data_IF_150286955658
#
_entry.id   IF_150286955658
#
_cell.length_a   1.000
_cell.length_b   1.000
_cell.length_c   1.000
_cell.angle_alpha   90.00
_cell.angle_beta   90.00
_cell.angle_gamma   90.00
#
_symmetry.space_group_name_H-M   'P 1'
#
loop_
_entity.id
_entity.type
_entity.pdbx_description
1 polymer ?
#
# COMPACT_ATOMS: atom_id res chain seq x y z
N UNK A 1 13.27 -9.40 28.80
CA UNK A 1 11.78 -8.94 28.55
C UNK A 1 11.37 -10.25 27.36
N UNK A 2 10.02 -10.64 28.04
CA UNK A 2 9.48 -11.89 27.78
C UNK A 2 7.64 -11.37 26.77
N UNK A 3 6.87 -11.95 26.01
CA UNK A 3 6.30 -11.67 25.52
C UNK A 3 5.18 -12.79 26.18
N UNK A 4 3.99 -12.02 26.58
CA UNK A 4 2.73 -12.97 27.23
C UNK A 4 1.08 -12.48 26.93
N UNK A 5 -0.06 -13.36 27.07
CA UNK A 5 -1.22 -12.80 26.67
C UNK A 5 -1.40 -11.96 28.27
N UNK A 6 -1.89 -11.64 28.15
CA UNK A 6 -2.63 -10.60 29.22
C UNK A 6 -4.06 -11.49 29.99
N UNK A 7 -3.68 -11.73 31.22
CA UNK A 7 -4.75 -11.94 32.34
C UNK A 7 -5.09 -11.39 33.30
N UNK A 8 -6.62 -11.21 33.90
CA UNK A 8 -7.05 -10.54 34.49
C UNK A 8 -6.24 -9.62 35.53
N UNK A 9 -5.33 -10.68 36.14
CA UNK A 9 -4.38 -10.91 37.37
C UNK A 9 -3.31 -9.20 37.13
N UNK A 10 -3.08 -8.83 35.52
CA UNK A 10 -2.38 -8.15 35.02
C UNK A 10 -3.09 -6.82 34.79
N UNK A 11 -4.33 -6.91 35.10
CA UNK A 11 -5.22 -5.36 34.66
C UNK A 11 -4.54 -3.72 35.47
N UNK A 12 -4.03 -4.00 36.67
CA UNK A 12 -3.78 -3.03 37.21
C UNK A 12 -2.00 -2.29 37.13
N UNK A 13 -1.33 -3.32 36.65
CA UNK A 13 -0.14 -3.04 35.63
C UNK A 13 -0.12 -2.69 34.38
N UNK A 14 -1.12 -3.23 33.45
CA UNK A 14 -1.60 -2.80 32.14
C UNK A 14 -2.25 -1.32 32.18
N UNK A 15 -2.95 -1.23 33.12
CA UNK A 15 -3.72 0.48 33.25
C UNK A 15 -2.51 1.22 34.02
N UNK A 16 -1.71 0.74 34.82
CA UNK A 16 -0.67 1.95 35.15
C UNK A 16 0.38 2.58 33.81
N UNK A 17 0.59 1.35 33.07
CA UNK A 17 1.12 1.36 31.40
C UNK A 17 0.30 2.71 30.87
N UNK A 18 -1.18 2.40 31.26
CA UNK A 18 -1.92 3.11 29.65
C UNK A 18 -1.65 4.46 30.23
N UNK A 19 -1.99 5.05 31.82
CA UNK A 19 -2.18 5.72 32.48
C UNK A 19 -1.13 6.84 32.07
N UNK A 20 0.26 6.01 32.39
CA UNK A 20 1.50 6.74 31.83
C UNK A 20 1.83 7.48 30.48
N UNK A 21 1.30 6.53 29.47
CA UNK A 21 1.08 6.68 28.07
C UNK A 21 -0.75 8.27 27.17
N UNK A 22 -1.10 7.93 28.18
CA UNK A 22 -2.85 7.97 27.97
C UNK A 22 -2.50 9.96 26.95
N UNK A 23 -1.74 10.39 27.37
CA UNK A 23 -1.75 11.65 26.64
C UNK A 23 -1.28 11.44 24.85
N UNK A 24 -1.00 10.51 24.32
CA UNK A 24 -0.64 9.90 22.96
C UNK A 24 -1.75 9.13 22.61
N UNK A 25 -3.06 8.60 23.26
CA UNK A 25 -4.41 8.56 22.80
C UNK A 25 -5.80 9.12 22.99
N UNK A 26 -6.05 9.27 22.22
CA UNK A 26 -7.32 10.11 21.60
C UNK A 26 -8.60 8.96 22.01
N UNK A 27 -9.84 9.92 23.36
CA UNK A 27 -10.21 9.05 24.05
C UNK A 27 -10.19 8.41 25.59
N UNK A 28 -9.01 8.61 25.54
CA UNK A 28 -8.26 8.28 27.15
C UNK A 28 -8.24 9.50 28.17
N UNK A 29 -8.70 10.77 27.65
CA UNK A 29 -8.43 12.02 28.61
C UNK A 29 -9.72 11.65 30.29
N UNK A 30 -10.62 11.27 30.07
CA UNK A 30 -10.98 11.33 31.88
C UNK A 30 -11.41 10.07 32.15
N UNK A 31 -11.78 10.21 33.65
CA UNK A 31 -11.39 8.53 34.43
C UNK A 31 -13.07 8.11 34.12
N UNK A 32 -13.26 8.38 33.36
CA UNK A 32 -14.96 7.67 33.07
C UNK A 32 -14.10 6.60 31.68
N UNK A 33 -13.74 7.47 30.86
CA UNK A 33 -13.03 6.87 29.56
C UNK A 33 -11.97 5.94 29.96
N UNK A 34 -11.43 6.40 31.33
CA UNK A 34 -10.21 5.31 31.37
C UNK A 34 -10.54 3.66 32.08
N UNK A 35 -12.19 4.11 32.42
CA UNK A 35 -12.56 2.87 33.40
C UNK A 35 -13.39 1.64 32.21
N UNK A 36 -14.15 2.67 31.15
CA UNK A 36 -14.49 1.84 30.10
C UNK A 36 -13.13 1.25 28.99
N UNK A 37 -12.18 1.78 29.15
CA UNK A 37 -10.80 1.28 28.17
C UNK A 37 -10.64 0.13 29.42
N UNK A 38 -10.81 -0.12 30.54
CA UNK A 38 -9.87 -1.15 31.61
C UNK A 38 -11.59 -2.01 31.15
N UNK A 39 -12.44 -1.82 31.16
CA UNK A 39 -13.68 -2.76 30.52
C UNK A 39 -12.93 -3.70 29.56
N UNK A 40 -12.85 -3.01 28.40
CA UNK A 40 -12.20 -3.61 27.20
C UNK A 40 -11.08 -4.56 27.32
N UNK A 41 -10.14 -3.87 27.63
CA UNK A 41 -9.07 -4.51 27.69
C UNK A 41 -9.31 -6.03 28.77
N UNK A 42 -10.15 -6.44 29.89
CA UNK A 42 -10.74 -7.36 30.01
C UNK A 42 -11.56 -8.32 29.85
N UNK A 43 -12.17 -7.43 28.90
CA UNK A 43 -12.99 -8.21 27.29
C UNK A 43 -11.95 -8.83 26.43
N UNK A 44 -10.60 -8.14 26.27
CA UNK A 44 -9.92 -8.68 25.43
C UNK A 44 -9.14 -9.84 25.63
N UNK A 45 -8.71 -9.62 27.05
CA UNK A 45 -7.66 -10.71 27.90
C UNK A 45 -8.56 -11.91 28.04
N UNK A 46 -10.07 -11.86 28.26
CA UNK A 46 -10.74 -13.37 28.26
C UNK A 46 -10.79 -13.53 26.64
N UNK A 47 -10.73 -13.35 25.78
CA UNK A 47 -10.71 -13.48 24.40
C UNK A 47 -9.56 -14.17 24.02
N UNK A 48 -8.30 -13.60 24.76
CA UNK A 48 -6.85 -14.29 24.82
C UNK A 48 -6.58 -13.26 23.42
N UNK A 49 -6.86 -11.47 23.10
CA UNK A 49 -6.76 -10.85 22.25
C UNK A 49 -5.89 -9.52 22.62
N UNK A 50 -5.14 -9.73 24.33
CA UNK A 50 -4.81 -9.11 24.81
C UNK A 50 -3.17 -9.33 24.95
N UNK A 51 -1.77 -8.64 24.43
CA UNK A 51 -0.64 -9.29 24.51
C UNK A 51 -0.09 -8.12 25.27
N UNK A 52 0.93 -8.27 25.86
CA UNK A 52 2.06 -7.72 26.63
C UNK A 52 3.50 -8.10 27.02
N UNK A 53 4.28 -6.79 26.73
CA UNK A 53 5.82 -7.09 27.27
C UNK A 53 5.92 -7.09 28.58
N UNK A 54 6.89 -7.96 29.20
CA UNK A 54 6.97 -7.75 30.93
C UNK A 54 8.90 -8.07 30.95
N UNK A 55 9.25 -6.95 31.84
CA UNK A 55 10.40 -7.07 32.48
C UNK A 55 10.71 -7.20 33.66
N UNK A 56 11.05 -8.32 33.90
CA UNK A 56 10.65 -9.21 35.18
C UNK A 56 9.07 -8.82 35.78
N UNK A 57 8.30 -7.86 36.56
CA UNK A 57 7.52 -8.02 37.21
C UNK A 57 6.91 -6.18 36.68
N UNK A 58 7.39 -5.70 35.93
CA UNK A 58 6.96 -4.70 35.02
C UNK A 58 6.34 -5.00 33.48
N UNK A 59 4.68 -4.67 33.23
CA UNK A 59 4.70 -4.23 32.19
C UNK A 59 5.70 -3.37 30.99
N UNK A 60 5.75 -3.43 30.09
CA UNK A 60 6.45 -2.89 29.34
C UNK A 60 6.27 -2.00 27.84
N UNK A 61 4.60 -2.82 27.59
CA UNK A 61 4.14 -2.65 26.22
C UNK A 61 3.10 -3.67 26.31
N UNK A 62 2.30 -3.37 25.33
CA UNK A 62 0.58 -3.78 25.43
C UNK A 62 0.55 -3.21 24.39
N UNK A 63 -0.39 -4.78 23.71
CA UNK A 63 -1.45 -4.52 22.39
C UNK A 63 -2.96 -5.10 22.70
N UNK A 64 -3.78 -4.19 21.89
CA UNK A 64 -5.27 -5.02 21.75
C UNK A 64 -5.26 -5.25 20.35
N UNK A 65 -5.44 -6.71 19.85
CA UNK A 65 -6.26 -7.03 18.78
C UNK A 65 -6.99 -7.47 19.06
N UNK A 66 -8.14 -7.55 17.50
CA UNK A 66 -9.55 -8.39 16.84
C UNK A 66 -9.37 -9.05 15.90
N UNK A 67 -9.55 -10.19 16.44
CA UNK A 67 -9.24 -11.53 15.14
C UNK A 67 -10.95 -11.45 14.35
N UNK A 68 -12.16 -11.03 14.99
CA UNK A 68 -13.22 -10.78 14.41
C UNK A 68 -12.92 -9.80 13.06
N UNK A 69 -12.37 -8.71 13.50
CA UNK A 69 -12.26 -7.33 12.69
C UNK A 69 -10.99 -7.66 12.15
N UNK A 70 -9.93 -8.89 11.95
CA UNK A 70 -8.58 -8.52 11.62
C UNK A 70 -8.05 -7.56 11.63
N UNK A 71 -7.86 -7.14 12.97
CA UNK A 71 -7.10 -5.32 13.59
C UNK A 71 -6.33 -5.17 14.53
N UNK A 72 -5.66 -4.49 14.55
CA UNK A 72 -4.75 -3.69 15.57
C UNK A 72 -5.52 -3.04 16.09
N UNK A 73 -5.92 -3.00 17.07
CA UNK A 73 -6.82 -1.82 18.02
C UNK A 73 -5.81 -0.86 18.99
N UNK A 74 -5.14 -1.25 19.29
CA UNK A 74 -4.16 -0.14 20.40
C UNK A 74 -3.13 -1.00 20.18
N UNK A 75 -2.09 0.04 20.51
CA UNK A 75 -0.45 -0.21 20.68
C UNK A 75 0.05 0.58 21.98
N UNK A 76 0.67 0.61 22.65
CA UNK A 76 1.32 1.02 23.48
C UNK A 76 2.91 0.78 24.19
N UNK A 77 4.14 1.31 24.01
CA UNK A 77 5.10 1.00 24.95
C UNK A 77 5.76 1.93 25.72
N UNK A 78 5.61 2.04 27.18
CA UNK A 78 6.28 2.33 27.67
C UNK A 78 8.14 3.83 27.32
N UNK A 79 7.44 4.82 27.75
CA UNK A 79 8.54 5.79 27.52
C UNK A 79 10.00 5.10 27.80
N UNK A 80 10.21 4.65 28.83
CA UNK A 80 11.42 4.03 28.95
C UNK A 80 12.21 2.68 28.29
N UNK A 81 11.09 2.08 27.67
CA UNK A 81 11.22 0.48 26.78
C UNK A 81 11.33 0.99 25.39
N UNK A 82 11.29 2.71 24.70
CA UNK A 82 11.33 3.06 23.65
C UNK A 82 12.32 2.27 23.00
N UNK A 83 12.56 2.11 21.42
CA UNK A 83 13.59 1.49 20.95
C UNK A 83 14.32 0.30 21.02
N UNK A 84 13.75 -0.64 22.15
CA UNK A 84 14.30 -1.75 22.98
C UNK A 84 13.86 -2.83 22.08
N UNK A 85 12.70 -2.66 21.00
CA UNK A 85 12.05 -4.01 20.14
C UNK A 85 10.87 -4.15 20.57
N UNK A 86 10.40 -3.47 22.06
CA UNK A 86 8.92 -4.19 22.50
C UNK A 86 7.88 -3.85 21.70
N UNK A 87 8.05 -2.81 20.87
CA UNK A 87 6.60 -2.50 19.52
C UNK A 87 6.96 -4.18 18.97
N UNK A 88 8.02 -3.95 18.48
CA UNK A 88 8.26 -5.50 17.07
C UNK A 88 7.72 -6.63 17.98
N UNK A 89 8.08 -7.30 18.48
CA UNK A 89 7.84 -7.80 19.71
C UNK A 89 6.26 -8.37 19.37
N UNK A 90 5.11 -7.58 20.02
CA UNK A 90 3.90 -7.18 19.77
C UNK A 90 3.40 -7.62 18.61
N UNK A 91 4.23 -6.55 17.62
CA UNK A 91 4.03 -6.84 16.07
C UNK A 91 3.98 -7.77 15.67
N UNK A 92 5.03 -8.51 15.82
CA UNK A 92 5.38 -10.11 15.49
C UNK A 92 4.33 -11.46 15.89
N UNK A 93 3.73 -11.15 17.11
CA UNK A 93 2.80 -11.82 17.72
C UNK A 93 1.36 -11.54 17.21
N UNK A 94 0.96 -10.33 16.95
CA UNK A 94 0.09 -9.87 16.69
C UNK A 94 -0.43 -10.27 15.30
N UNK A 95 0.50 -10.22 14.28
CA UNK A 95 0.15 -11.25 13.40
C UNK A 95 0.34 -12.09 13.21
N UNK A 96 1.25 -13.34 13.86
CA UNK A 96 0.90 -14.27 13.80
C UNK A 96 -0.50 -14.96 14.00
N UNK A 97 -1.45 -13.73 14.92
CA UNK A 97 -2.75 -14.18 15.12
C UNK A 97 -3.63 -13.85 14.25
N UNK A 98 -2.83 -13.14 13.77
CA UNK A 98 -4.34 -12.24 12.58
C UNK A 98 -4.25 -12.73 11.20
N UNK A 99 -5.02 -13.03 10.66
CA UNK A 99 -5.72 -13.71 8.93
C UNK A 99 -4.87 -12.89 8.41
N UNK A 100 -3.74 -13.18 7.90
CA UNK A 100 -3.03 -12.07 6.96
C UNK A 100 -2.90 -12.75 5.24
N UNK A 101 -4.02 -13.90 4.86
CA UNK A 101 -4.88 -13.64 3.78
C UNK A 101 -5.30 -12.84 3.66
N UNK A 102 -6.22 -12.09 4.05
CA UNK A 102 -6.63 -10.75 4.20
C UNK A 102 -5.99 -9.46 4.67
N UNK A 103 -7.06 -8.43 4.53
CA UNK A 103 -6.69 -6.97 4.92
C UNK A 103 -6.42 -6.61 6.14
N UNK A 104 -5.53 -6.46 6.66
CA UNK A 104 -5.46 -6.17 8.65
C UNK A 104 -5.35 -4.71 8.17
N UNK A 105 -6.23 -4.37 9.32
CA UNK A 105 -5.98 -2.49 9.86
C UNK A 105 -5.47 -2.08 10.82
N UNK A 106 -4.86 -0.83 11.03
CA UNK A 106 -4.96 -0.21 12.15
C UNK A 106 -5.17 1.47 12.31
N UNK A 107 -5.70 1.72 12.62
CA UNK A 107 -5.64 3.36 13.08
C UNK A 107 -4.81 3.94 13.51
N UNK A 108 -4.31 5.41 13.31
CA UNK A 108 -3.26 6.15 14.32
C UNK A 108 -3.28 7.42 13.30
N UNK A 109 -2.60 8.39 13.68
CA UNK A 109 -2.65 10.14 13.90
C UNK A 109 -2.74 10.36 12.11
N UNK A 110 -2.90 11.15 11.83
CA UNK A 110 -2.83 11.93 10.25
C UNK A 110 -1.03 12.35 9.72
N UNK A 111 -0.64 12.61 8.67
CA UNK A 111 0.85 12.70 8.44
C UNK A 111 1.34 14.30 9.27
N UNK A 112 0.48 15.05 9.29
CA UNK A 112 0.57 16.25 10.06
C UNK A 112 0.92 16.14 11.25
N UNK A 113 0.47 15.03 11.98
CA UNK A 113 0.32 14.61 13.54
C UNK A 113 2.07 14.41 14.02
N UNK A 114 2.24 15.03 14.89
CA UNK A 114 3.84 14.80 15.42
C UNK A 114 3.60 13.26 16.26
N UNK A 115 2.74 13.37 17.27
CA UNK A 115 2.35 12.31 17.67
C UNK A 115 2.34 10.61 16.89
N UNK A 116 2.01 10.78 15.75
CA UNK A 116 2.01 9.90 14.85
C UNK A 116 3.41 9.40 13.99
N UNK A 117 4.46 9.82 14.46
CA UNK A 117 5.46 9.74 13.28
C UNK A 117 6.08 8.33 14.13
N UNK A 118 6.36 8.11 15.16
CA UNK A 118 6.95 6.68 15.93
C UNK A 118 5.86 5.86 14.91
N UNK A 119 4.48 5.68 15.91
CA UNK A 119 3.92 4.48 15.19
C UNK A 119 3.31 4.21 13.42
N UNK A 120 3.43 5.40 12.95
CA UNK A 120 3.46 5.53 11.40
C UNK A 120 4.80 4.28 10.82
N UNK A 121 6.04 5.13 11.64
CA UNK A 121 7.32 4.81 11.03
C UNK A 121 7.30 3.20 11.42
N UNK A 122 6.40 2.52 12.55
CA UNK A 122 6.25 1.14 12.85
C UNK A 122 5.53 0.52 11.84
N UNK A 123 4.65 1.01 11.67
CA UNK A 123 3.58 0.06 10.69
C UNK A 123 3.85 0.49 9.57
N UNK A 124 4.43 1.26 8.83
CA UNK A 124 5.04 1.34 7.11
C UNK A 124 5.92 -0.05 7.08
N UNK A 125 7.36 -0.06 8.40
CA UNK A 125 8.49 -1.04 8.69
C UNK A 125 7.61 -2.62 8.29
N UNK A 126 6.51 -2.55 8.72
CA UNK A 126 5.91 -3.95 9.01
C UNK A 126 4.56 -3.96 7.30
N UNK A 127 4.86 -2.95 6.47
CA UNK A 127 4.51 -3.06 5.05
C UNK A 127 2.73 -2.68 5.49
N UNK A 128 2.76 -2.05 6.21
CA UNK A 128 1.43 -1.27 5.96
C UNK A 128 1.22 -0.10 5.52
N UNK A 129 0.45 0.45 4.47
CA UNK A 129 0.45 1.47 3.44
C UNK A 129 -0.81 2.50 4.05
N UNK A 130 -0.75 3.37 4.19
CA UNK A 130 -1.91 4.46 4.46
C UNK A 130 -2.93 4.48 3.47
N UNK A 131 -4.37 4.27 3.89
CA UNK A 131 -5.61 3.93 2.75
C UNK A 131 -6.69 5.74 3.16
N UNK A 132 -7.34 5.38 3.93
CA UNK A 132 -8.43 5.94 4.13
C UNK A 132 -8.61 7.41 5.49
N UNK A 133 -8.71 8.42 4.93
CA UNK A 133 -8.73 9.76 6.45
C UNK A 133 -10.25 8.99 7.37
N UNK A 134 -10.08 9.29 8.27
CA UNK A 134 -11.28 8.35 9.15
C UNK A 134 -10.95 9.64 10.88
N UNK A 135 -12.22 9.81 11.25
CA UNK A 135 -12.31 9.97 12.65
C UNK A 135 -12.98 9.35 13.52
N UNK A 136 -11.89 8.69 14.47
CA UNK A 136 -12.15 7.84 15.64
C UNK A 136 -11.96 8.49 16.64
N UNK A 137 -13.31 8.48 18.27
CA UNK A 137 -12.64 9.05 18.87
C UNK A 137 -12.76 10.82 19.09
N UNK A 138 -13.97 11.34 18.56
CA UNK A 138 -13.83 12.94 17.72
C UNK A 138 -11.86 13.12 17.41
N UNK A 139 -11.73 12.29 16.90
CA UNK A 139 -9.96 13.09 16.53
C UNK A 139 -9.76 12.34 15.03
N UNK A 140 -9.11 12.78 14.32
CA UNK A 140 -9.15 12.69 12.73
C UNK A 140 -7.75 11.95 13.08
N UNK A 141 -8.22 10.62 12.49
CA UNK A 141 -6.96 9.35 12.44
C UNK A 141 -6.53 8.90 10.56
N UNK A 142 -5.75 8.55 10.45
CA UNK A 142 -5.10 8.09 9.40
C UNK A 142 -5.64 6.57 9.60
N UNK A 143 -6.63 5.71 8.84
CA UNK A 143 -6.24 3.59 8.35
C UNK A 143 -5.42 3.47 7.71
N UNK A 144 -4.48 2.56 8.05
CA UNK A 144 -3.60 1.92 7.68
C UNK A 144 -3.68 0.70 7.28
N UNK A 145 -3.36 -0.08 6.02
CA UNK A 145 -3.72 -1.53 5.69
C UNK A 145 -2.47 -2.30 5.36
N UNK A 146 -2.52 -3.64 5.67
CA UNK A 146 -1.45 -4.47 5.58
C UNK A 146 -2.37 -5.33 4.71
N UNK A 147 -2.67 -5.24 3.54
CA UNK A 147 -2.68 -6.07 2.06
C UNK A 147 -1.86 -7.54 2.56
N UNK A 148 -2.86 -8.57 1.78
CA UNK A 148 -2.63 -10.13 1.95
C UNK A 148 -1.39 -9.41 0.74
N UNK A 149 -0.05 -10.67 1.41
CA UNK A 149 0.72 -11.20 0.38
C UNK A 149 0.77 -11.37 -1.24
N UNK A 150 0.93 -10.88 -2.10
CA UNK A 150 1.03 -10.61 -3.21
C UNK A 150 -0.22 -10.80 -3.66
N UNK A 151 -1.30 -9.86 -3.09
CA UNK A 151 -2.66 -8.87 -3.31
C UNK A 151 -2.11 -7.90 -4.70
N UNK A 152 -0.71 -7.21 -4.49
CA UNK A 152 -0.51 -5.87 -5.02
C UNK A 152 -0.01 -6.70 -6.33
N UNK A 153 1.05 -8.58 -6.53
CA UNK A 153 1.16 -8.57 -7.73
C UNK A 153 -0.55 -9.02 -8.51
N UNK A 154 -1.38 -9.72 -7.91
CA UNK A 154 -2.35 -10.05 -8.62
C UNK A 154 -3.16 -8.70 -9.02
N UNK A 155 -3.10 -7.81 -8.28
CA UNK A 155 -3.90 -6.33 -8.77
C UNK A 155 -3.11 -5.96 -9.89
N UNK A 156 -2.12 -5.78 -9.77
CA UNK A 156 -1.22 -5.17 -10.56
C UNK A 156 -1.38 -6.32 -12.04
N UNK A 157 -1.53 -7.37 -11.87
CA UNK A 157 -1.30 -8.27 -13.41
C UNK A 157 -2.88 -8.16 -14.06
N UNK A 158 -4.34 -8.04 -13.26
CA UNK A 158 -5.12 -7.72 -13.55
C UNK A 158 -5.25 -6.21 -14.68
N UNK A 159 -4.80 -5.40 -14.25
CA UNK A 159 -4.25 -3.89 -14.46
C UNK A 159 -3.26 -4.14 -15.90
N UNK A 160 -2.45 -4.95 -15.83
CA UNK A 160 -1.59 -5.00 -16.94
C UNK A 160 -2.52 -5.99 -18.12
N UNK A 161 -3.50 -7.14 -17.22
CA UNK A 161 -4.44 -8.10 -18.42
C UNK A 161 -5.21 -6.67 -19.37
N UNK A 162 -5.99 -6.25 -18.44
CA UNK A 162 -6.75 -5.61 -18.71
C UNK A 162 -6.05 -4.36 -19.78
N UNK A 163 -5.54 -3.60 -19.83
CA UNK A 163 -4.94 -2.66 -20.72
C UNK A 163 -4.40 -3.61 -22.09
N UNK A 164 -3.32 -4.41 -21.80
CA UNK A 164 -2.88 -5.49 -23.01
C UNK A 164 -4.19 -5.47 -23.83
N UNK A 165 -5.35 -5.82 -23.47
CA UNK A 165 -6.77 -6.37 -24.03
C UNK A 165 -7.61 -5.31 -24.75
N UNK A 166 -7.61 -4.22 -24.24
CA UNK A 166 -7.96 -2.35 -24.57
C UNK A 166 -7.41 -1.94 -26.02
N UNK A 167 -6.04 -2.38 -25.67
CA UNK A 167 -4.96 -2.02 -27.06
C UNK A 167 -5.36 -2.92 -27.79
N UNK A 168 -4.78 -4.04 -27.51
CA UNK A 168 -5.34 -5.39 -28.69
C UNK A 168 -6.33 -5.60 -29.50
N UNK A 169 -7.96 -4.53 -28.57
CA UNK A 169 -8.89 -4.17 -29.66
C UNK A 169 -8.83 -3.72 -30.19
N UNK A 170 -8.38 -2.26 -30.17
CA UNK A 170 -8.26 -0.72 -31.04
C UNK A 170 -6.89 -1.25 -32.32
N UNK A 171 -6.09 -2.03 -31.69
CA UNK A 171 -5.18 -2.45 -32.81
C UNK A 171 -5.34 -3.72 -33.74
N UNK A 172 -6.48 -4.14 -33.23
CA UNK A 172 -6.89 -5.69 -33.90
C UNK A 172 -6.62 -5.98 -35.10
N UNK A 173 -6.43 -4.90 -36.27
CA UNK A 173 -6.13 -5.10 -37.94
C UNK A 173 -4.25 -4.85 -37.88
N UNK A 174 -3.96 -4.26 -36.64
CA UNK A 174 -2.62 -3.93 -36.69
C UNK A 174 -1.93 -4.97 -36.72
N UNK A 175 -2.45 -6.34 -35.80
CA UNK A 175 -1.51 -7.47 -35.29
C UNK A 175 -0.29 -7.23 -34.08
N UNK A 176 -1.37 -6.33 -33.17
CA UNK A 176 0.05 -5.90 -32.18
C UNK A 176 0.84 -7.13 -31.06
N UNK A 177 2.15 -7.10 -30.81
CA UNK A 177 2.96 -7.00 -30.22
C UNK A 177 3.66 -6.26 -29.14
N UNK A 178 2.62 -6.90 -27.67
CA UNK A 178 2.99 -6.06 -26.62
C UNK A 178 4.17 -6.76 -25.77
N UNK A 179 5.17 -5.96 -25.35
CA UNK A 179 5.88 -6.39 -24.13
C UNK A 179 5.77 -5.64 -23.87
N UNK A 180 6.15 -5.92 -22.52
CA UNK A 180 6.09 -5.63 -20.61
C UNK A 180 7.61 -5.57 -20.13
N UNK A 181 8.54 -4.56 -19.96
CA UNK A 181 9.95 -4.11 -19.25
C UNK A 181 9.96 -3.86 -18.54
N UNK A 182 11.31 -3.92 -17.82
CA UNK A 182 11.59 -2.80 -16.74
C UNK A 182 11.37 -3.47 -15.47
N UNK A 183 11.30 -2.61 -14.10
CA UNK A 183 10.97 -2.92 -13.02
C UNK A 183 9.76 -4.27 -12.45
N UNK A 184 8.89 -4.05 -13.45
CA UNK A 184 7.85 -4.91 -13.54
C UNK A 184 7.65 -6.63 -13.56
N UNK A 185 9.08 -6.47 -14.60
CA UNK A 185 9.33 -7.87 -15.54
C UNK A 185 10.56 -8.43 -14.44
N UNK A 186 11.18 -7.74 -13.57
CA UNK A 186 12.66 -8.01 -12.66
C UNK A 186 11.75 -8.22 -11.02
N UNK A 187 10.90 -8.22 -11.02
CA UNK A 187 10.32 -8.02 -9.71
C UNK A 187 10.68 -6.93 -8.87
N UNK A 188 10.79 -6.25 -9.26
CA UNK A 188 11.47 -5.19 -8.93
C UNK A 188 10.41 -3.81 -8.53
N UNK A 189 9.20 -4.20 -8.96
CA UNK A 189 8.46 -3.17 -8.76
C UNK A 189 7.92 -2.59 -7.86
N UNK A 190 7.79 -1.15 -7.64
CA UNK A 190 7.58 -0.59 -6.38
C UNK A 190 6.26 0.20 -6.52
N UNK A 191 5.14 0.44 -6.22
CA UNK A 191 3.89 1.20 -6.35
C UNK A 191 4.26 3.11 -5.75
N UNK A 192 3.64 3.04 -7.04
CA UNK A 192 3.93 4.95 -6.72
C UNK A 192 5.35 5.38 -6.77
N UNK A 193 6.27 4.80 -7.05
CA UNK A 193 7.84 4.94 -7.39
C UNK A 193 7.96 4.24 -8.40
N UNK A 194 7.48 2.82 -8.98
CA UNK A 194 7.86 2.52 -10.19
C UNK A 194 7.14 2.36 -11.61
N UNK A 195 6.87 2.89 -12.67
CA UNK A 195 6.12 2.41 -13.90
C UNK A 195 6.16 1.00 -14.68
N UNK A 196 4.83 1.07 -14.73
CA UNK A 196 4.77 -0.44 -15.89
C UNK A 196 4.86 0.18 -17.52
N UNK A 197 6.13 -0.36 -17.67
CA UNK A 197 7.08 -0.25 -19.04
C UNK A 197 6.32 -1.18 -19.99
N UNK A 198 5.73 -0.51 -20.81
CA UNK A 198 5.34 -1.13 -22.30
C UNK A 198 5.51 -0.75 -23.51
N UNK A 199 6.29 -1.42 -24.55
CA UNK A 199 6.48 -1.66 -25.60
C UNK A 199 5.13 -1.99 -26.50
N UNK A 200 4.41 -1.65 -27.69
CA UNK A 200 3.66 -1.84 -28.61
C UNK A 200 4.14 -2.05 -29.79
N UNK A 201 4.51 -3.20 -30.77
CA UNK A 201 4.59 -3.16 -32.08
C UNK A 201 3.83 -3.12 -32.69
N UNK A 202 3.56 -2.88 -33.81
CA UNK A 202 2.61 -3.25 -34.98
C UNK A 202 3.37 -3.21 -36.39
N UNK A 203 2.24 -4.37 -37.28
CA UNK A 203 2.48 -4.50 -38.69
C UNK A 203 2.33 -3.84 -39.33
N UNK A 204 1.44 -3.05 -38.75
CA UNK A 204 0.90 -1.82 -40.30
C UNK A 204 0.97 -0.55 -39.18
N UNK A 205 1.25 1.19 -40.00
CA UNK A 205 1.18 1.60 -39.28
C UNK A 205 -0.24 2.23 -38.62
N UNK A 206 -0.18 2.70 -37.50
CA UNK A 206 -1.11 3.37 -36.48
C UNK A 206 -1.86 4.36 -37.01
N UNK A 207 -3.28 4.37 -37.19
CA UNK A 207 -4.04 5.16 -38.30
C UNK A 207 -4.08 6.42 -36.94
N UNK A 208 -4.64 7.32 -37.37
CA UNK A 208 -4.94 8.67 -36.80
C UNK A 208 -6.09 8.57 -36.06
N UNK A 209 -7.09 7.60 -35.94
CA UNK A 209 -8.36 7.48 -35.49
C UNK A 209 -8.06 6.57 -34.37
N UNK A 210 -7.37 4.96 -34.49
CA UNK A 210 -6.54 4.44 -33.67
C UNK A 210 -5.85 5.30 -32.47
N UNK A 211 -4.68 6.22 -32.99
CA UNK A 211 -3.91 7.01 -32.58
C UNK A 211 -4.64 7.62 -31.15
N UNK A 212 -5.84 8.28 -31.36
CA UNK A 212 -6.86 9.41 -30.79
C UNK A 212 -7.34 8.54 -29.50
N UNK A 213 -7.70 6.94 -30.04
CA UNK A 213 -8.72 6.03 -29.30
C UNK A 213 -7.35 5.59 -28.02
N UNK A 214 -6.17 5.39 -28.46
CA UNK A 214 -4.74 4.95 -27.53
C UNK A 214 -4.63 5.84 -26.46
N UNK A 215 -4.33 7.43 -26.87
CA UNK A 215 -4.79 8.26 -25.93
C UNK A 215 -5.47 8.80 -24.99
N UNK A 216 -7.00 7.98 -25.71
CA UNK A 216 -8.21 8.57 -25.03
C UNK A 216 -8.42 7.33 -23.91
N UNK A 217 -7.70 6.49 -24.25
CA UNK A 217 -7.70 4.73 -22.97
C UNK A 217 -7.44 5.16 -22.48
N UNK A 218 -6.14 5.23 -21.70
CA UNK A 218 -5.56 5.84 -20.50
C UNK A 218 -6.83 6.70 -19.58
N UNK A 219 -7.06 7.72 -20.23
CA UNK A 219 -7.87 8.51 -19.34
C UNK A 219 -9.25 7.84 -18.94
N UNK A 220 -9.90 7.30 -19.92
CA UNK A 220 -10.81 6.43 -19.82
C UNK A 220 -11.04 5.59 -18.30
N UNK A 221 -9.86 4.43 -18.43
CA UNK A 221 -9.38 3.85 -17.53
C UNK A 221 -9.20 4.34 -15.73
N UNK A 222 -8.71 5.74 -16.23
CA UNK A 222 -8.69 6.74 -14.94
C UNK A 222 -9.65 7.25 -14.81
N UNK A 223 -10.85 7.21 -15.13
CA UNK A 223 -12.13 7.71 -14.95
C UNK A 223 -12.84 6.62 -14.64
N UNK A 224 -13.03 5.32 -15.00
CA UNK A 224 -14.17 4.04 -15.01
C UNK A 224 -13.58 3.63 -13.47
N UNK A 225 -12.16 3.58 -13.22
CA UNK A 225 -11.43 3.07 -12.44
C UNK A 225 -10.23 3.95 -11.64
N UNK A 226 -10.93 5.08 -10.56
CA UNK A 226 -10.17 5.98 -10.28
C UNK A 226 -9.29 5.65 -8.94
N UNK A 227 -9.83 4.76 -8.15
CA UNK A 227 -8.69 4.42 -7.59
C UNK A 227 -7.65 3.09 -7.27
N UNK A 228 -7.72 2.30 -8.92
CA UNK A 228 -6.91 1.59 -9.16
C UNK A 228 -5.24 2.34 -9.54
N UNK A 229 -4.55 2.19 -8.37
CA UNK A 229 -2.74 2.93 -8.88
C UNK A 229 -2.16 2.18 -9.67
N UNK A 230 -2.36 1.24 -10.87
CA UNK A 230 -1.46 0.89 -11.43
C UNK A 230 -1.66 1.49 -12.53
N UNK A 231 -3.25 1.85 -13.05
CA UNK A 231 -3.57 2.69 -14.39
C UNK A 231 -2.47 4.06 -14.76
N UNK A 232 -2.01 4.88 -13.75
CA UNK A 232 -1.49 6.10 -13.78
C UNK A 232 0.21 5.63 -14.24
N UNK A 233 0.38 4.37 -13.55
CA UNK A 233 2.01 4.18 -14.08
C UNK A 233 2.27 3.50 -15.30
N UNK A 234 1.28 3.37 -15.98
CA UNK A 234 1.94 2.53 -17.68
C UNK A 234 2.42 4.10 -17.77
N UNK A 235 3.94 3.19 -18.61
CA UNK A 235 4.49 4.35 -19.71
C UNK A 235 4.91 3.79 -20.92
N UNK A 236 5.17 4.10 -21.91
CA UNK A 236 5.62 3.66 -23.25
C UNK A 236 5.27 3.88 -24.60
N UNK A 237 5.93 3.57 -25.55
CA UNK A 237 5.36 4.16 -26.92
C UNK A 237 4.92 2.57 -28.03
N UNK A 238 3.99 3.45 -28.83
CA UNK A 238 3.19 2.19 -29.23
C UNK A 238 3.83 2.75 -31.23
N UNK A 239 4.51 2.14 -31.77
CA UNK A 239 4.94 2.28 -33.15
C UNK A 239 4.81 0.66 -34.10
N UNK A 240 5.40 1.06 -35.44
CA UNK A 240 5.38 0.15 -35.87
C UNK A 240 6.85 -0.58 -35.89
N UNK A 241 6.62 -2.06 -36.11
CA UNK A 241 8.25 -2.92 -36.25
C UNK A 241 9.06 -2.35 -37.08
N UNK A 242 8.96 -1.99 -38.37
CA UNK A 242 10.14 -1.34 -39.21
C UNK A 242 10.57 -0.03 -38.71
N UNK A 243 9.76 0.71 -38.38
CA UNK A 243 10.08 2.10 -37.49
C UNK A 243 11.30 1.67 -36.37
N UNK A 244 10.67 0.69 -35.55
CA UNK A 244 11.38 0.21 -34.39
C UNK A 244 12.91 -0.31 -34.53
N UNK A 245 12.98 -0.89 -35.69
CA UNK A 245 14.50 -1.59 -35.85
C UNK A 245 15.26 -1.02 -37.35
N UNK A 246 14.45 0.22 -37.99
CA UNK A 246 15.25 0.65 -38.86
C UNK A 246 15.08 2.51 -38.73
N UNK A 247 14.72 2.54 -37.64
CA UNK A 247 14.83 4.08 -37.07
C UNK A 247 14.44 5.38 -38.12
N UNK A 248 13.59 4.36 -38.48
CA UNK A 248 12.65 5.57 -39.36
C UNK A 248 11.57 6.37 -38.95
N UNK A 249 10.94 7.44 -39.21
CA UNK A 249 10.26 8.28 -39.05
C UNK A 249 8.62 7.50 -38.73
N UNK A 250 7.42 7.39 -37.69
CA UNK A 250 6.73 7.08 -37.88
C UNK A 250 5.88 7.69 -36.93
N UNK A 251 3.99 7.45 -37.09
CA UNK A 251 3.52 7.73 -35.95
C UNK A 251 3.60 7.09 -34.75
N UNK A 252 3.69 7.72 -33.68
CA UNK A 252 3.98 6.84 -32.22
C UNK A 252 2.66 7.65 -31.25
N UNK A 253 2.35 6.51 -30.33
CA UNK A 253 1.72 7.05 -29.43
C UNK A 253 2.72 6.95 -28.61
N UNK A 254 2.58 7.57 -27.40
CA UNK A 254 3.30 7.76 -26.55
C UNK A 254 2.74 8.07 -25.21
N UNK A 255 2.79 6.73 -24.07
CA UNK A 255 2.09 7.27 -22.32
C UNK A 255 3.19 7.78 -21.64
N UNK A 256 3.28 8.65 -20.91
CA UNK A 256 4.31 8.90 -19.87
C UNK A 256 3.89 9.87 -18.53
N UNK A 257 4.53 10.13 -17.93
CA UNK A 257 4.33 10.82 -16.71
C UNK A 257 4.22 12.11 -17.05
N UNK A 258 4.63 12.66 -17.99
CA UNK A 258 3.83 14.12 -19.02
C UNK A 258 2.63 13.91 -19.29
N UNK A 259 2.17 13.22 -19.72
CA UNK A 259 0.96 12.75 -19.98
C UNK A 259 0.97 12.08 -21.66
N UNK A 260 0.00 11.78 -22.39
CA UNK A 260 -0.27 11.18 -23.46
C UNK A 260 -0.27 11.92 -24.85
N UNK A 261 1.04 11.37 -25.79
CA UNK A 261 0.96 11.87 -26.78
C UNK A 261 0.91 11.38 -28.17
N UNK A 262 0.47 11.71 -29.44
CA UNK A 262 0.91 11.20 -30.29
C UNK A 262 2.42 12.50 -31.88
N UNK A 263 2.63 11.69 -32.26
CA UNK A 263 3.83 12.10 -32.90
C UNK A 263 4.01 11.53 -33.76
N UNK A 264 4.01 12.11 -34.83
CA UNK A 264 4.75 11.79 -36.67
C UNK A 264 5.52 11.99 -36.83
N UNK A 265 6.97 12.51 -36.17
CA UNK A 265 8.35 12.54 -36.12
C UNK A 265 8.80 11.78 -34.77
N UNK A 266 9.24 10.94 -34.61
CA UNK A 266 9.80 10.08 -33.76
C UNK A 266 11.35 10.02 -34.23
N UNK A 267 12.33 10.95 -33.00
CA UNK A 267 13.68 11.08 -32.85
C UNK A 267 13.89 9.96 -32.07
N UNK A 268 14.35 8.65 -32.60
CA UNK A 268 15.00 7.53 -31.63
C UNK A 268 15.55 7.75 -30.91
N UNK A 269 16.87 8.82 -30.92
CA UNK A 269 17.48 9.48 -29.27
C UNK A 269 16.51 9.73 -28.29
N UNK A 270 15.30 9.56 -28.34
CA UNK A 270 14.57 9.56 -27.18
C UNK A 270 14.10 8.45 -26.17
N UNK A 271 14.36 7.28 -27.01
CA UNK A 271 14.43 5.86 -26.29
C UNK A 271 15.94 5.92 -26.14
N UNK A 272 16.14 5.96 -24.93
CA UNK A 272 17.51 5.30 -25.16
C UNK A 272 17.75 3.77 -24.67
N UNK A 273 18.88 3.14 -25.48
CA UNK A 273 18.64 1.62 -25.75
C UNK A 273 19.14 1.39 -24.29
N UNK A 274 19.31 1.89 -23.33
CA UNK A 274 19.92 1.55 -21.99
C UNK A 274 18.87 0.91 -20.89
N UNK A 275 17.65 1.01 -21.62
CA UNK A 275 16.24 0.39 -20.92
C UNK A 275 15.79 0.09 -21.63
N UNK A 276 16.54 -0.82 -22.62
CA UNK A 276 16.19 -2.58 -23.26
C UNK A 276 17.25 -3.65 -22.72
N UNK A 277 17.94 -3.24 -22.15
CA UNK A 277 19.08 -4.56 -21.77
C UNK A 277 18.75 -4.53 -20.03
#
# INVERSE_FOLDING_TARGET
MQLFYGVPEDIEKWMSLVTQVRWSFPGLETQEKLNEHRATVLKFMGKRQAICVKDENKITGVMLFSRGHNMICCLAVSPEYRRCGVASMLMDEALANLDVTKEISVSTFRADDEKGTAPRALYEKYGFVADELIEEFDYPNQKYVLHPAGSERKERQLAINTTVREISGILSDCEPSIYMYGSSVLNDFRLGWSELDILVLTSKQITEEQAKSLVGLRQAMLVDDPDNPYYRSFEGGMLTLDAFLSKKTDRVVYWGTSGERITDSYAFDSFGMAELV
#
